data_IF_137404058611
#
_entry.id   IF_137404058611
#
_cell.length_a   1.000
_cell.length_b   1.000
_cell.length_c   1.000
_cell.angle_alpha   90.00
_cell.angle_beta   90.00
_cell.angle_gamma   90.00
#
_symmetry.space_group_name_H-M   'P 1'
#
loop_
_entity.id
_entity.type
_entity.pdbx_description
1 polymer ?
#
# COMPACT_ATOMS: atom_id res chain seq x y z
N UNK A 1 -1.18 -21.29 22.38
CA UNK A 1 0.56 -20.99 21.78
C UNK A 1 0.43 -19.77 21.77
N UNK A 2 2.41 -19.40 22.96
CA UNK A 2 2.49 -17.48 22.89
C UNK A 2 2.48 -16.76 21.77
N UNK A 3 2.05 -16.08 21.07
CA UNK A 3 2.52 -15.40 19.63
C UNK A 3 3.72 -15.32 19.46
N UNK A 4 4.78 -15.12 20.48
CA UNK A 4 6.20 -15.63 19.84
C UNK A 4 6.54 -16.44 19.28
N UNK A 5 6.07 -17.75 20.12
CA UNK A 5 6.04 -19.63 19.71
C UNK A 5 5.66 -19.58 18.04
N UNK A 6 4.47 -19.07 17.59
CA UNK A 6 4.00 -18.62 16.25
C UNK A 6 5.45 -18.17 15.40
N UNK A 7 5.91 -17.21 16.01
CA UNK A 7 6.40 -16.29 14.76
C UNK A 7 7.75 -17.29 14.46
N UNK A 8 8.33 -17.97 16.10
CA UNK A 8 9.59 -18.88 16.10
C UNK A 8 9.28 -20.11 14.65
N UNK A 9 8.11 -20.80 14.68
CA UNK A 9 7.73 -21.60 14.05
C UNK A 9 7.62 -21.11 12.48
N UNK A 10 7.21 -20.02 12.26
CA UNK A 10 7.23 -19.16 11.07
C UNK A 10 8.91 -19.31 10.28
N UNK A 11 9.91 -18.63 11.27
CA UNK A 11 10.97 -18.59 10.97
C UNK A 11 11.90 -19.81 10.52
N UNK A 12 11.31 -20.94 11.29
CA UNK A 12 11.55 -22.04 10.92
C UNK A 12 10.86 -22.98 9.61
N UNK A 13 9.92 -22.09 9.13
CA UNK A 13 8.84 -22.83 7.76
C UNK A 13 10.11 -22.35 6.94
N UNK A 14 10.42 -21.20 6.70
CA UNK A 14 10.78 -19.98 5.81
C UNK A 14 11.99 -20.62 5.66
N UNK A 15 12.94 -20.90 7.04
CA UNK A 15 14.38 -21.75 7.11
C UNK A 15 14.10 -23.05 6.10
N UNK A 16 13.32 -23.21 6.16
CA UNK A 16 12.91 -25.20 5.40
C UNK A 16 12.87 -24.43 3.70
N UNK A 17 11.93 -23.94 3.59
CA UNK A 17 11.77 -23.28 1.99
C UNK A 17 13.10 -23.05 1.71
N UNK A 18 13.79 -21.84 2.16
CA UNK A 18 15.31 -21.78 2.08
C UNK A 18 16.49 -22.79 1.79
N UNK A 19 16.13 -23.80 2.07
CA UNK A 19 17.23 -24.95 2.35
C UNK A 19 16.79 -25.89 1.42
N UNK A 20 15.66 -25.48 0.11
CA UNK A 20 15.58 -25.80 -1.08
C UNK A 20 16.14 -25.58 -2.05
N UNK A 21 16.86 -24.69 -1.82
CA UNK A 21 17.92 -23.70 -2.68
C UNK A 21 18.78 -24.87 -3.61
N UNK A 22 18.43 -24.80 -5.42
CA UNK A 22 19.58 -24.77 -5.75
C UNK A 22 20.16 -24.30 -7.00
N UNK A 23 21.09 -24.45 -6.96
CA UNK A 23 22.06 -23.14 -8.30
C UNK A 23 22.53 -23.24 -9.23
N UNK A 24 21.98 -22.96 -10.05
CA UNK A 24 22.25 -22.92 -11.65
C UNK A 24 23.27 -21.88 -11.65
N UNK A 25 24.37 -22.37 -12.35
CA UNK A 25 25.09 -21.32 -13.70
C UNK A 25 24.93 -21.19 -14.95
N UNK A 26 24.75 -20.37 -15.28
CA UNK A 26 24.78 -20.11 -17.07
C UNK A 26 26.02 -20.19 -17.24
N UNK A 27 26.32 -19.94 -18.89
CA UNK A 27 27.03 -19.94 -19.59
C UNK A 27 27.85 -18.56 -19.95
N UNK A 28 26.95 -17.73 -19.55
CA UNK A 28 27.64 -16.28 -18.65
C UNK A 28 28.19 -15.75 -17.64
N UNK A 29 28.40 -17.32 -16.58
CA UNK A 29 28.45 -17.01 -15.56
C UNK A 29 27.48 -16.34 -14.29
N UNK A 30 26.61 -15.98 -14.95
CA UNK A 30 25.11 -15.84 -13.97
C UNK A 30 24.93 -16.77 -13.09
N UNK A 31 24.67 -16.44 -11.99
CA UNK A 31 23.75 -17.27 -10.81
C UNK A 31 22.97 -17.23 -10.73
N UNK A 32 21.25 -18.11 -11.03
CA UNK A 32 20.21 -18.48 -10.33
C UNK A 32 19.99 -19.00 -9.48
N UNK A 33 19.39 -19.04 -8.81
CA UNK A 33 18.80 -19.74 -7.11
C UNK A 33 17.62 -20.09 -7.45
N UNK A 34 17.08 -21.49 -7.75
CA UNK A 34 16.02 -21.87 -7.08
C UNK A 34 15.24 -22.54 -5.91
N UNK A 35 14.09 -22.07 -5.73
CA UNK A 35 13.33 -22.88 -4.73
C UNK A 35 12.23 -23.33 -5.06
N UNK A 36 12.33 -24.35 -4.05
CA UNK A 36 10.31 -25.15 -3.98
C UNK A 36 10.10 -25.44 -2.67
N UNK A 37 9.29 -24.02 -2.71
CA UNK A 37 8.70 -23.17 -1.27
C UNK A 37 7.24 -24.17 -1.26
N UNK A 38 6.85 -24.10 -0.18
CA UNK A 38 5.78 -24.90 0.82
C UNK A 38 4.90 -23.76 1.24
N UNK A 39 5.93 -22.78 2.21
CA UNK A 39 5.46 -21.96 3.08
C UNK A 39 4.95 -20.61 2.74
N UNK A 40 6.50 -20.18 1.83
CA UNK A 40 6.86 -18.88 1.90
C UNK A 40 7.36 -18.61 0.05
N UNK A 41 7.34 -17.90 -0.79
CA UNK A 41 7.95 -17.76 -2.18
C UNK A 41 9.14 -16.77 -1.78
N UNK A 42 10.53 -17.85 -1.19
CA UNK A 42 11.63 -17.76 -0.93
C UNK A 42 11.82 -16.45 -1.59
N UNK A 43 12.02 -17.11 -3.34
CA UNK A 43 12.34 -15.89 -4.40
C UNK A 43 12.27 -14.51 -4.28
N UNK A 44 10.81 -14.66 -4.50
CA UNK A 44 9.90 -13.66 -4.51
C UNK A 44 10.51 -12.56 -3.30
N UNK A 45 10.35 -13.20 -2.55
CA UNK A 45 10.76 -12.42 -0.53
C UNK A 45 12.46 -11.90 -0.58
N UNK A 46 12.85 -12.46 -1.14
CA UNK A 46 14.89 -11.94 -1.65
C UNK A 46 14.81 -11.25 -2.07
N UNK A 47 14.39 -11.16 -3.55
CA UNK A 47 14.20 -9.88 -4.44
C UNK A 47 13.78 -8.88 -3.39
N UNK A 48 12.20 -8.54 -2.89
CA UNK A 48 11.39 -7.46 -2.28
C UNK A 48 12.59 -7.12 -1.38
N UNK A 49 13.34 -7.92 -0.88
CA UNK A 49 14.10 -7.05 0.77
C UNK A 49 15.56 -6.85 0.48
N UNK A 50 15.85 -6.86 -1.03
CA UNK A 50 16.84 -6.49 -1.73
C UNK A 50 17.91 -7.61 -1.06
N UNK A 51 17.90 -8.56 -1.33
CA UNK A 51 18.91 -9.96 -0.51
C UNK A 51 19.93 -9.38 -1.60
N UNK A 52 20.96 -9.62 -1.41
CA UNK A 52 22.37 -10.46 -2.14
C UNK A 52 22.44 -11.69 -2.40
N UNK A 53 23.51 -11.69 -3.41
CA UNK A 53 23.69 -13.62 -3.67
C UNK A 53 24.46 -14.19 -2.24
N UNK A 54 25.30 -13.23 -1.70
CA UNK A 54 26.06 -13.55 -0.32
C UNK A 54 24.88 -14.03 0.80
N UNK A 55 23.86 -12.55 0.82
CA UNK A 55 22.79 -13.21 1.86
C UNK A 55 21.87 -14.43 1.41
N UNK A 56 21.63 -14.78 0.76
CA UNK A 56 21.07 -16.08 -0.39
C UNK A 56 21.79 -17.18 0.17
N UNK A 57 23.07 -17.17 0.14
CA UNK A 57 24.21 -18.46 0.69
C UNK A 57 23.80 -18.20 1.90
N UNK A 58 23.73 -17.58 3.33
CA UNK A 58 23.91 -17.44 4.46
C UNK A 58 22.56 -18.23 5.12
N UNK A 59 22.83 -19.39 4.80
CA UNK A 59 21.38 -19.63 4.85
C UNK A 59 20.88 -20.11 6.74
N UNK A 60 20.47 -19.18 7.43
CA UNK A 60 20.67 -19.53 8.83
C UNK A 60 19.80 -18.83 9.50
N UNK A 61 18.87 -19.86 10.43
CA UNK A 61 18.06 -19.38 11.27
C UNK A 61 17.57 -17.92 11.83
N UNK A 62 18.78 -17.26 12.30
CA UNK A 62 18.50 -15.69 12.61
C UNK A 62 18.16 -15.21 11.28
N UNK A 63 18.89 -15.34 10.13
CA UNK A 63 18.71 -14.43 8.89
C UNK A 63 16.54 -14.72 8.58
N UNK A 64 16.47 -16.18 8.70
CA UNK A 64 15.07 -16.28 8.92
C UNK A 64 14.14 -15.93 9.24
N UNK A 65 14.59 -15.21 10.67
CA UNK A 65 13.61 -14.78 11.90
C UNK A 65 13.75 -13.13 11.76
N UNK A 66 15.37 -12.45 10.98
CA UNK A 66 14.94 -11.43 11.02
C UNK A 66 14.46 -10.89 10.03
N UNK A 67 14.45 -11.81 8.41
CA UNK A 67 13.22 -11.59 7.63
C UNK A 67 11.63 -11.81 7.79
N UNK A 68 11.43 -12.46 9.01
CA UNK A 68 10.01 -12.74 9.58
C UNK A 68 9.67 -11.66 10.50
N UNK A 69 10.54 -10.91 11.37
CA UNK A 69 10.36 -9.35 11.17
C UNK A 69 9.98 -8.38 10.75
N UNK A 70 10.94 -8.71 9.56
CA UNK A 70 11.08 -7.49 8.59
C UNK A 70 9.60 -7.56 7.93
N UNK A 71 8.71 -8.88 7.47
CA UNK A 71 8.00 -8.73 7.11
C UNK A 71 6.43 -8.26 7.25
N UNK A 72 6.46 -8.45 8.99
CA UNK A 72 5.75 -7.90 9.84
C UNK A 72 6.12 -6.68 10.55
N UNK A 73 6.82 -5.48 9.93
CA UNK A 73 6.96 -4.22 10.30
C UNK A 73 8.16 -4.04 11.39
N UNK A 74 8.60 -5.18 12.13
CA UNK A 74 10.04 -4.82 12.98
C UNK A 74 10.86 -4.61 12.06
N UNK A 75 12.03 -4.03 12.62
CA UNK A 75 13.46 -4.03 12.26
C UNK A 75 14.45 -4.44 11.97
N UNK A 76 14.09 -5.64 13.30
CA UNK A 76 15.01 -6.86 13.94
C UNK A 76 13.98 -7.75 14.49
N UNK A 77 14.49 -9.11 14.65
CA UNK A 77 13.61 -9.95 15.09
C UNK A 77 14.15 -9.43 16.95
N UNK A 78 14.99 -9.22 17.52
CA UNK A 78 14.96 -8.80 18.49
C UNK A 78 13.74 -7.48 19.28
N UNK A 79 13.22 -6.79 18.02
CA UNK A 79 12.41 -5.73 18.61
C UNK A 79 11.08 -6.90 18.11
N UNK A 80 10.95 -7.38 17.74
CA UNK A 80 9.58 -8.29 17.40
C UNK A 80 9.61 -9.08 19.00
N UNK A 81 11.12 -9.53 19.28
CA UNK A 81 11.04 -10.35 20.80
C UNK A 81 10.18 -9.45 21.87
N UNK A 82 10.45 -7.90 21.43
CA UNK A 82 10.43 -7.46 23.15
C UNK A 82 9.18 -5.91 22.69
N UNK A 83 8.52 -6.98 21.67
CA UNK A 83 7.11 -5.97 21.30
C UNK A 83 6.17 -6.09 22.38
N UNK A 84 4.97 -5.71 22.95
CA UNK A 84 3.86 -5.96 23.22
C UNK A 84 3.12 -6.85 23.07
N UNK A 85 2.51 -8.00 23.82
CA UNK A 85 1.58 -8.34 22.93
C UNK A 85 0.52 -8.08 22.07
N UNK A 86 0.02 -6.66 22.44
CA UNK A 86 -0.75 -5.68 21.04
C UNK A 86 -0.39 -6.35 19.77
N UNK A 87 0.94 -5.80 19.76
CA UNK A 87 1.89 -5.56 18.94
C UNK A 87 2.12 -6.90 18.05
N UNK A 88 2.17 -8.28 18.91
CA UNK A 88 2.56 -9.23 18.61
C UNK A 88 1.57 -10.05 17.99
N UNK A 89 0.10 -9.70 18.51
CA UNK A 89 -1.26 -9.71 17.86
C UNK A 89 -1.75 -9.06 16.07
N UNK A 90 -1.18 -8.19 16.47
CA UNK A 90 -1.34 -7.68 14.87
C UNK A 90 -0.01 -8.66 14.06
N UNK A 91 1.23 -8.36 14.29
CA UNK A 91 2.19 -8.63 13.25
C UNK A 91 1.30 -10.40 13.14
N UNK A 92 0.96 -11.02 14.02
CA UNK A 92 0.45 -12.01 13.75
C UNK A 92 -0.79 -12.03 12.22
N UNK A 93 -1.34 -11.55 13.12
CA UNK A 93 -2.70 -11.21 11.60
C UNK A 93 -1.97 -10.54 10.33
N UNK A 94 -0.74 -10.12 10.42
CA UNK A 94 -0.31 -9.92 9.07
C UNK A 94 0.44 -11.06 8.76
N UNK A 95 1.33 -11.62 9.01
CA UNK A 95 2.17 -12.96 8.92
C UNK A 95 1.31 -13.99 8.70
N UNK A 96 0.06 -14.36 8.86
CA UNK A 96 -0.88 -15.16 8.84
C UNK A 96 -1.19 -14.85 7.22
N UNK A 97 -1.33 -13.70 6.51
CA UNK A 97 -1.85 -13.49 5.34
C UNK A 97 -0.26 -13.11 4.44
N UNK A 98 0.58 -12.78 4.59
CA UNK A 98 1.63 -12.67 3.66
C UNK A 98 2.30 -13.89 3.14
N UNK A 99 2.40 -13.92 2.21
CA UNK A 99 2.86 -15.21 1.52
C UNK A 99 4.38 -15.12 0.83
N UNK A 100 3.92 -13.89 0.16
CA UNK A 100 5.03 -13.14 -1.12
C UNK A 100 5.14 -11.62 -0.55
N UNK A 101 5.46 -11.07 -1.89
CA UNK A 101 6.30 -10.14 -1.99
C UNK A 101 4.65 -9.02 -2.26
N UNK A 102 3.64 -9.55 -3.01
CA UNK A 102 2.26 -8.65 -3.41
C UNK A 102 1.75 -8.09 -2.19
N UNK A 103 1.58 -9.68 -1.29
CA UNK A 103 0.57 -9.35 0.02
C UNK A 103 1.17 -8.38 0.71
N UNK A 104 2.69 -8.44 0.91
CA UNK A 104 3.18 -7.57 1.97
C UNK A 104 3.16 -6.00 1.17
N UNK A 105 2.83 -5.57 -0.15
CA UNK A 105 3.36 -4.79 -0.77
C UNK A 105 2.12 -3.56 -0.76
N UNK A 106 0.73 -4.87 -1.17
CA UNK A 106 -0.92 -4.09 -0.96
C UNK A 106 -0.80 -4.27 0.33
N UNK A 107 -0.50 -4.29 1.34
CA UNK A 107 -0.93 -4.00 2.73
C UNK A 107 -0.08 -2.54 3.08
N UNK A 108 1.22 -2.59 2.54
CA UNK A 108 1.93 -1.21 2.80
C UNK A 108 1.51 -0.33 2.16
N UNK A 109 0.96 -0.07 1.39
CA UNK A 109 -0.10 0.51 0.11
C UNK A 109 -1.32 0.52 0.99
N UNK A 110 -1.86 -0.05 1.26
CA UNK A 110 -3.13 0.28 2.37
C UNK A 110 -2.84 0.74 3.42
N UNK A 111 -1.70 0.42 3.70
CA UNK A 111 -1.50 1.23 5.75
C UNK A 111 -0.79 2.77 5.07
N UNK A 112 -0.26 2.64 4.04
CA UNK A 112 0.14 4.35 3.64
C UNK A 112 -0.61 4.87 3.40
N UNK A 113 -2.44 4.46 2.24
CA UNK A 113 -2.91 5.75 2.15
C UNK A 113 -4.49 5.45 2.62
N UNK A 114 -4.58 4.68 3.83
CA UNK A 114 -5.95 4.11 4.24
C UNK A 114 -5.39 5.35 5.63
N UNK A 115 -4.34 5.96 5.84
CA UNK A 115 -3.96 6.57 7.38
C UNK A 115 -3.91 5.37 8.73
N UNK A 116 -4.35 4.39 8.32
CA UNK A 116 -4.03 3.35 9.46
C UNK A 116 -2.96 3.19 10.31
N UNK A 117 -1.80 4.08 9.63
CA UNK A 117 -0.13 3.96 10.09
C UNK A 117 -1.02 4.76 11.66
N UNK A 118 -1.85 6.03 11.64
CA UNK A 118 -2.29 6.84 12.65
C UNK A 118 -3.17 6.46 13.80
N UNK A 119 -3.93 4.93 13.97
CA UNK A 119 -4.44 4.37 14.71
C UNK A 119 -3.89 3.76 15.60
N UNK A 120 -4.69 3.79 17.03
CA UNK A 120 -3.94 2.62 18.28
C UNK A 120 -4.33 1.67 17.25
N UNK A 121 -3.31 0.41 18.63
CA UNK A 121 -3.00 -0.79 18.23
C UNK A 121 -4.38 -1.83 17.67
N UNK A 122 -5.51 -0.97 18.63
CA UNK A 122 -6.62 -2.27 18.85
C UNK A 122 -7.24 -1.88 17.77
N UNK A 123 -7.46 -0.80 16.72
CA UNK A 123 -8.04 -0.48 15.70
C UNK A 123 -7.02 -0.48 14.58
N UNK A 124 -5.85 -1.02 14.64
CA UNK A 124 -4.97 -1.64 13.21
C UNK A 124 -5.55 -3.05 13.54
N UNK A 125 -5.16 -3.86 14.84
CA UNK A 125 -6.00 -5.03 14.47
C UNK A 125 -6.98 -5.78 14.22
N UNK A 126 -8.27 -4.85 14.62
CA UNK A 126 -9.47 -5.18 13.72
C UNK A 126 -9.34 -4.53 12.54
N UNK A 127 -9.00 -3.68 11.77
CA UNK A 127 -8.80 -3.19 10.38
C UNK A 127 -8.21 -4.46 9.68
N UNK A 128 -6.96 -4.64 10.22
CA UNK A 128 -6.57 -5.91 9.39
C UNK A 128 -7.17 -7.05 9.26
N UNK A 129 -8.44 -7.65 10.46
CA UNK A 129 -8.40 -8.43 10.53
C UNK A 129 -10.04 -8.43 9.37
N UNK A 130 -10.35 -7.30 9.54
CA UNK A 130 -11.82 -6.78 7.75
C UNK A 130 -11.03 -7.03 6.73
N UNK A 131 -10.05 -6.26 6.60
CA UNK A 131 -9.38 -6.55 5.53
C UNK A 131 -9.14 -7.57 4.60
N UNK A 132 -8.21 -8.40 5.54
CA UNK A 132 -7.44 -10.04 4.86
C UNK A 132 -9.04 -10.68 4.63
N UNK A 133 -9.96 -10.67 5.77
CA UNK A 133 -11.42 -11.34 5.45
C UNK A 133 -12.10 -10.59 4.53
N UNK A 134 -11.85 -9.75 3.70
CA UNK A 134 -12.33 -9.12 2.72
C UNK A 134 -11.67 -9.52 1.34
N UNK A 135 -10.62 -9.89 1.24
CA UNK A 135 -9.51 -10.95 0.32
C UNK A 135 -9.96 -11.75 -0.04
N UNK A 136 -10.26 -12.66 1.33
CA UNK A 136 -10.83 -14.61 0.96
C UNK A 136 -12.12 -14.37 0.87
N UNK A 137 -12.67 -13.78 1.24
CA UNK A 137 -14.43 -13.43 0.64
C UNK A 137 -14.60 -12.81 -0.93
N UNK A 138 -14.86 -13.02 -2.28
CA UNK A 138 -14.77 -12.81 -3.17
C UNK A 138 -15.34 -10.89 -2.33
N UNK A 139 -14.47 -10.14 -2.44
CA UNK A 139 -14.90 -8.64 -1.54
C UNK A 139 -15.82 -8.07 -1.73
N UNK A 140 -16.24 -7.63 -0.78
CA UNK A 140 -17.52 -7.27 -0.41
C UNK A 140 -17.16 -5.89 -0.98
N UNK A 141 -17.26 -5.44 -1.88
CA UNK A 141 -17.43 -4.00 -2.05
C UNK A 141 -16.90 -3.44 -1.05
N UNK A 142 -16.24 -1.83 -0.86
CA UNK A 142 -16.56 -1.11 0.50
C UNK A 142 -17.40 -0.81 0.47
N UNK A 143 -17.92 -0.44 -0.97
CA UNK A 143 -19.83 0.59 -0.97
C UNK A 143 -20.89 0.24 -0.34
N UNK A 144 -20.49 -0.78 0.35
CA UNK A 144 -21.74 -1.75 0.38
C UNK A 144 -21.90 -1.86 2.65
N UNK A 145 -20.86 -1.09 3.49
CA UNK A 145 -20.82 -1.05 4.51
C UNK A 145 -21.52 0.32 4.68
N UNK A 146 -22.75 0.69 5.22
CA UNK A 146 -23.53 1.89 5.04
C UNK A 146 -23.29 2.93 6.29
N UNK A 147 -21.52 2.68 5.86
CA UNK A 147 -20.89 3.96 6.71
C UNK A 147 -20.89 5.79 5.69
N UNK A 148 -22.20 6.45 6.26
CA UNK A 148 -22.08 7.25 5.53
C UNK A 148 -21.23 8.43 5.88
N UNK A 149 -20.25 9.04 5.15
CA UNK A 149 -19.66 10.15 5.54
C UNK A 149 -20.38 11.17 6.18
N UNK A 150 -19.45 11.79 6.49
CA UNK A 150 -19.94 12.93 7.72
C UNK A 150 -19.43 14.12 6.39
N UNK A 151 -20.82 14.99 5.37
CA UNK A 151 -20.25 15.99 4.67
C UNK A 151 -20.03 17.59 5.77
N UNK A 152 -19.03 18.21 5.88
CA UNK A 152 -18.80 19.27 6.54
C UNK A 152 -19.41 20.61 5.95
N UNK A 153 -19.87 21.32 7.37
CA UNK A 153 -20.06 22.63 6.79
C UNK A 153 -19.64 23.75 7.12
N UNK A 154 -19.53 25.22 7.10
CA UNK A 154 -19.06 25.81 7.91
C UNK A 154 -17.74 26.03 7.74
N UNK A 155 -16.92 26.61 8.58
CA UNK A 155 -15.46 26.26 9.21
C UNK A 155 -14.86 25.38 9.17
N UNK A 156 -15.16 24.01 9.27
CA UNK A 156 -14.60 22.77 8.93
C UNK A 156 -14.56 22.98 7.56
N UNK A 157 -15.18 22.89 7.10
CA UNK A 157 -15.45 22.74 5.39
C UNK A 157 -14.46 23.84 4.57
N UNK A 158 -14.37 25.15 5.19
CA UNK A 158 -13.54 26.14 4.77
C UNK A 158 -11.93 25.46 4.81
N UNK A 159 -11.92 24.90 5.84
CA UNK A 159 -10.10 24.92 6.34
C UNK A 159 -10.02 23.61 5.88
N UNK A 160 -10.61 22.70 5.88
CA UNK A 160 -10.55 21.36 5.25
C UNK A 160 -10.39 22.16 3.70
N UNK A 161 -10.83 22.57 2.77
CA UNK A 161 -10.56 23.05 1.27
C UNK A 161 -9.59 23.75 1.46
N UNK A 162 -8.79 24.72 2.33
CA UNK A 162 -7.81 25.31 2.12
C UNK A 162 -6.63 24.26 2.70
N UNK A 163 -6.59 23.57 2.96
CA UNK A 163 -5.74 22.32 3.30
C UNK A 163 -5.58 21.85 2.29
N UNK A 164 -6.53 21.69 1.37
CA UNK A 164 -6.29 20.94 0.04
C UNK A 164 -5.58 21.58 -0.86
N UNK A 165 -5.75 23.19 -0.75
CA UNK A 165 -5.46 24.09 -1.45
C UNK A 165 -3.71 23.77 -1.27
N UNK A 166 -3.36 23.32 -0.20
CA UNK A 166 -1.50 23.06 -0.06
C UNK A 166 -1.01 22.28 -0.76
N UNK A 167 -2.07 21.26 -1.60
CA UNK A 167 -1.60 20.12 -2.51
C UNK A 167 -1.50 20.73 -3.96
N UNK A 168 -1.99 21.30 -4.06
CA UNK A 168 -2.49 21.80 -5.71
C UNK A 168 -1.27 23.02 -5.80
N UNK A 169 -0.63 23.42 -5.17
CA UNK A 169 0.14 24.38 -4.94
C UNK A 169 -0.01 26.28 -5.41
N UNK A 170 -0.24 26.77 -6.50
CA UNK A 170 -0.61 28.48 -6.67
C UNK A 170 -2.10 28.17 -6.60
N UNK A 171 -2.94 27.59 -6.48
CA UNK A 171 -4.49 27.40 -6.89
C UNK A 171 -5.17 28.32 -5.76
N UNK A 172 -6.20 29.25 -5.91
CA UNK A 172 -6.85 29.94 -4.92
C UNK A 172 -8.46 29.18 -4.66
N UNK A 173 -9.45 29.64 -3.40
CA UNK A 173 -10.50 29.09 -3.20
C UNK A 173 -11.18 29.59 -4.51
N UNK A 174 -11.16 30.50 -5.22
CA UNK A 174 -11.67 31.42 -6.13
C UNK A 174 -11.13 30.64 -7.53
N UNK A 175 -10.30 29.90 -7.92
CA UNK A 175 -9.84 28.92 -9.04
C UNK A 175 -11.18 28.47 -9.63
N UNK A 176 -10.72 28.52 -11.21
CA UNK A 176 -12.29 27.75 -11.31
C UNK A 176 -11.53 26.42 -11.45
N UNK A 177 -12.09 25.29 -11.70
CA UNK A 177 -12.14 23.68 -12.06
C UNK A 177 -12.36 22.94 -12.66
N UNK A 178 -12.13 21.69 -13.25
CA UNK A 178 -13.35 21.14 -13.72
C UNK A 178 -12.86 19.29 -13.15
N UNK A 179 -13.96 18.97 -13.07
CA UNK A 179 -13.83 17.55 -12.62
C UNK A 179 -13.68 16.64 -13.61
N UNK A 180 -13.03 15.85 -13.71
CA UNK A 180 -12.03 14.95 -14.85
C UNK A 180 -13.58 13.80 -14.67
N UNK A 181 -14.28 13.59 -13.67
CA UNK A 181 -15.19 12.20 -13.80
C UNK A 181 -16.64 12.85 -14.29
N UNK A 182 -16.95 14.08 -13.91
CA UNK A 182 -18.45 14.23 -14.91
C UNK A 182 -18.32 15.08 -15.44
N UNK A 183 -16.95 16.11 -15.60
CA UNK A 183 -17.13 17.05 -17.08
C UNK A 183 -17.28 18.20 -16.26
N UNK A 184 -18.23 18.69 -14.71
CA UNK A 184 -18.19 19.90 -14.50
C UNK A 184 -16.97 20.62 -14.31
N UNK A 185 -17.52 21.88 -14.44
CA UNK A 185 -16.48 23.30 -14.29
C UNK A 185 -17.12 24.14 -12.85
N UNK A 186 -16.51 24.31 -12.27
CA UNK A 186 -16.89 25.00 -10.89
C UNK A 186 -15.94 26.04 -10.15
N UNK A 187 -16.23 26.67 -9.19
CA UNK A 187 -15.13 27.06 -8.36
C UNK A 187 -15.40 26.48 -7.50
N UNK A 188 -13.64 26.45 -7.09
CA UNK A 188 -13.03 25.10 -6.05
C UNK A 188 -13.74 25.51 -4.80
N UNK A 189 -13.83 26.75 -4.41
CA UNK A 189 -14.74 27.04 -3.14
C UNK A 189 -16.12 26.07 -3.31
N UNK A 190 -16.57 25.59 -4.43
CA UNK A 190 -17.84 25.01 -4.50
C UNK A 190 -17.90 22.89 -4.10
N UNK A 191 -16.58 22.85 -4.00
CA UNK A 191 -16.41 21.67 -3.99
C UNK A 191 -16.49 20.89 -2.37
N UNK A 192 -16.98 19.77 -2.43
CA UNK A 192 -17.11 19.28 -1.23
C UNK A 192 -16.11 18.56 -0.64
N UNK A 193 -16.39 18.81 1.19
CA UNK A 193 -15.29 18.34 1.90
C UNK A 193 -16.14 17.10 2.82
N UNK A 194 -15.77 16.13 2.87
CA UNK A 194 -16.08 14.73 3.43
C UNK A 194 -15.52 14.10 4.33
N UNK A 195 -15.54 13.84 5.32
CA UNK A 195 -15.17 12.99 6.59
C UNK A 195 -15.54 11.67 6.70
N UNK A 196 -14.97 10.63 6.48
CA UNK A 196 -15.22 9.47 6.48
C UNK A 196 -15.33 8.89 8.22
N UNK A 197 -15.91 8.19 9.16
CA UNK A 197 -15.78 7.69 10.20
C UNK A 197 -14.64 6.98 10.40
N UNK A 198 -13.53 6.97 9.45
CA UNK A 198 -12.22 6.52 10.06
C UNK A 198 -10.91 7.31 9.95
N UNK A 199 -11.59 7.97 9.04
CA UNK A 199 -10.44 8.87 8.81
C UNK A 199 -10.39 10.27 9.57
N UNK A 200 -9.12 10.63 10.17
CA UNK A 200 -8.43 12.10 10.45
C UNK A 200 -8.50 13.06 9.71
N UNK A 201 -8.54 13.45 8.39
CA UNK A 201 -8.58 13.82 7.60
C UNK A 201 -9.96 14.44 6.71
N UNK A 202 -10.17 15.73 6.32
CA UNK A 202 -11.55 15.38 5.56
C UNK A 202 -10.93 15.38 4.06
N UNK A 203 -11.59 14.31 2.49
CA UNK A 203 -11.32 14.28 1.48
C UNK A 203 -11.99 15.76 1.22
N UNK A 204 -11.43 15.95 -0.35
CA UNK A 204 -11.93 17.39 -0.94
C UNK A 204 -12.38 16.37 -2.03
N UNK A 205 -14.07 16.66 -2.18
CA UNK A 205 -14.64 15.51 -2.91
C UNK A 205 -15.30 17.10 -3.90
N UNK A 206 -15.62 16.28 -5.21
CA UNK A 206 -16.52 17.27 -6.64
C UNK A 206 -17.64 17.83 -5.94
N UNK A 207 -18.14 19.25 -6.28
CA UNK A 207 -19.48 19.41 -6.06
C UNK A 207 -20.21 18.81 -5.82
N UNK A 208 -20.39 18.05 -6.86
CA UNK A 208 -21.68 16.81 -7.29
C UNK A 208 -21.97 15.81 -6.25
N UNK A 209 -20.78 15.82 -5.36
CA UNK A 209 -20.72 14.72 -4.16
C UNK A 209 -22.17 14.45 -3.94
N UNK A 210 -22.71 13.49 -3.53
CA UNK A 210 -22.17 12.15 -3.43
C UNK A 210 -22.45 11.46 -5.07
N UNK A 211 -23.10 12.16 -5.84
CA UNK A 211 -23.44 11.96 -7.10
C UNK A 211 -22.18 11.74 -8.20
N UNK A 212 -21.19 12.28 -8.16
CA UNK A 212 -20.20 11.93 -8.61
C UNK A 212 -18.69 12.14 -7.22
N UNK A 213 -17.79 11.04 -7.69
CA UNK A 213 -17.09 10.39 -6.96
C UNK A 213 -15.43 11.38 -7.22
N UNK A 214 -15.39 12.05 -7.92
CA UNK A 214 -14.00 12.62 -8.16
C UNK A 214 -13.45 13.29 -6.80
N UNK A 215 -12.81 12.99 -6.58
CA UNK A 215 -11.36 13.64 -5.68
C UNK A 215 -10.55 14.97 -6.12
N UNK A 216 -10.29 15.66 -4.98
CA UNK A 216 -9.10 16.86 -4.90
C UNK A 216 -8.27 16.63 -6.81
N UNK A 217 -7.51 15.22 -6.81
CA UNK A 217 -6.51 14.56 -7.79
C UNK A 217 -7.42 14.85 -9.43
N UNK A 218 -8.41 14.50 -8.89
CA UNK A 218 -9.74 14.33 -10.57
C UNK A 218 -10.38 15.71 -10.72
N UNK A 219 -9.54 16.92 -9.63
CA UNK A 219 -9.82 18.53 -10.54
C UNK A 219 -8.45 19.52 -11.48
N UNK A 220 -9.08 18.96 -12.22
CA UNK A 220 -8.12 20.19 -13.54
C UNK A 220 -8.45 21.57 -13.39
N UNK A 221 -7.48 22.52 -13.57
CA UNK A 221 -7.50 23.87 -13.80
C UNK A 221 -7.77 23.66 -15.31
N UNK A 222 -9.02 24.16 -15.75
CA UNK A 222 -9.00 24.52 -17.45
C UNK A 222 -8.26 24.96 -18.42
N UNK A 223 -7.02 25.63 -17.83
CA UNK A 223 -6.29 26.28 -18.43
C UNK A 223 -5.06 25.53 -18.39
N UNK A 224 -5.47 24.32 -17.66
CA UNK A 224 -4.17 22.99 -18.07
C UNK A 224 -4.24 22.34 -19.23
N UNK A 225 -5.52 22.33 -19.61
CA UNK A 225 -5.85 21.27 -21.05
C UNK A 225 -5.13 21.76 -21.98
N UNK A 226 -4.57 22.85 -22.32
CA UNK A 226 -3.76 23.54 -23.34
C UNK A 226 -2.35 23.18 -23.37
N UNK A 227 -1.57 22.87 -22.79
CA UNK A 227 -0.23 22.79 -21.80
C UNK A 227 -0.53 21.32 -22.53
N UNK A 228 -0.44 21.15 -23.88
CA UNK A 228 0.07 19.68 -24.33
C UNK A 228 1.83 19.36 -23.78
N UNK A 229 1.39 18.78 -22.65
CA UNK A 229 3.19 18.59 -22.52
C UNK A 229 3.63 17.88 -23.43
N UNK A 230 4.14 18.67 -23.93
CA UNK A 230 5.26 18.89 -25.54
C UNK A 230 6.18 17.76 -25.24
N UNK A 231 6.00 16.66 -24.43
CA UNK A 231 7.36 15.21 -24.69
C UNK A 231 7.36 15.29 -25.94
N UNK A 232 8.66 15.90 -26.77
CA UNK A 232 9.10 15.85 -28.05
C UNK A 232 8.61 14.26 -27.97
N UNK A 233 7.24 13.66 -28.95
CA UNK A 233 7.26 12.59 -29.69
C UNK A 233 8.99 12.60 -30.45
N UNK A 234 9.45 11.76 -29.97
CA UNK A 234 10.99 11.07 -30.67
C UNK A 234 10.12 10.04 -31.36
N UNK A 235 10.00 10.21 -33.13
CA UNK A 235 9.52 9.22 -33.95
C UNK A 235 11.02 7.66 -33.72
N UNK A 236 11.58 8.00 -33.52
CA UNK A 236 12.84 7.11 -33.31
C UNK A 236 12.91 5.93 -32.53
N UNK A 237 12.07 6.29 -30.98
CA UNK A 237 11.72 5.59 -30.02
C UNK A 237 10.57 4.30 -30.47
N UNK A 238 10.40 3.76 -31.65
CA UNK A 238 9.60 2.60 -32.27
C UNK A 238 9.95 1.44 -31.23
N UNK A 239 9.65 0.77 -30.15
CA UNK A 239 10.11 -0.07 -29.91
C UNK A 239 9.87 -1.25 -31.06
N UNK A 240 10.83 -1.32 -32.24
CA UNK A 240 11.00 -3.15 -32.66
C UNK A 240 10.97 -3.84 -32.30
N UNK A 241 9.54 -4.93 -32.09
CA UNK A 241 9.95 -6.59 -31.60
C UNK A 241 10.44 -6.71 -32.66
N UNK A 242 11.98 -7.35 -32.93
CA UNK A 242 12.72 -7.97 -33.19
C UNK A 242 13.20 -8.65 -32.54
N UNK A 243 12.19 -10.32 -32.17
CA UNK A 243 12.80 -11.78 -32.35
C UNK A 243 11.79 -12.24 -32.90
N UNK A 244 12.01 -13.15 -33.95
CA UNK A 244 12.08 -13.86 -34.68
C UNK A 244 12.79 -15.42 -34.06
#
# INVERSE_FOLDING_TARGET
>A
MSNLEYFKKQAKNLLKDWQTQTKTVEEDGLITYNYSPKFYDVGDLFFYYEFSDKDEQDIKLARAQHLIAQMVGFKKWTDLVAASEKELEYAEVLLRNFKNSEDIADWENTEMFSGIARFDIDSKIEYAKQYFKGIKSDAPDIKDQNIKPKVLSGIERETALRVGLTIFGSKKMTTKVKCIHCGDEYIYNEAQAVLYPYDQEPFIMCKNYPKCDGSLMDMMSPDEEEEDLGMPYDPELTWTSEDD
#
